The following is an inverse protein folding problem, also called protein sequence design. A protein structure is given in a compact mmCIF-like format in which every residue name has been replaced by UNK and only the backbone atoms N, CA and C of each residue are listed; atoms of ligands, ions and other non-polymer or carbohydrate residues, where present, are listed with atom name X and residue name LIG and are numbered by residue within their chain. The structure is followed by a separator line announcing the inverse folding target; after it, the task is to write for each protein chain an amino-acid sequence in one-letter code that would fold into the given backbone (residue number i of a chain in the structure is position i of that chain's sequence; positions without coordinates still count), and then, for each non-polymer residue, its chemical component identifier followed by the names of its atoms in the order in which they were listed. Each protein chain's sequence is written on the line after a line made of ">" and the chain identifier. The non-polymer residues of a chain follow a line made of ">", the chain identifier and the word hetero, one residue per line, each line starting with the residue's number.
data_IF_496625785503
#
_entry.id   IF_496625785503
#
_cell.length_a   1.000
_cell.length_b   1.000
_cell.length_c   1.000
_cell.angle_alpha   90.00
_cell.angle_beta   90.00
_cell.angle_gamma   90.00
#
_symmetry.space_group_name_H-M   'P 1'
#
loop_
_entity.id
_entity.type
_entity.pdbx_description
1 polymer ?
#
# COMPACT_ATOMS: atom_id res chain seq x y z
N UNK A 1 -0.54 -0.85 -1.44
CA UNK A 1 -0.79 -2.24 -1.02
C UNK A 1 0.30 -3.09 -0.18
N UNK A 2 -0.28 -3.55 0.78
CA UNK A 2 0.49 -4.44 1.14
C UNK A 2 0.55 -5.78 2.43
N UNK A 3 0.78 -7.04 1.76
CA UNK A 3 0.35 -7.93 1.95
C UNK A 3 1.83 -8.91 2.51
N UNK A 4 1.42 -9.12 3.89
CA UNK A 4 2.27 -9.37 4.62
C UNK A 4 1.71 -10.65 5.59
N UNK A 5 2.75 -11.02 6.49
CA UNK A 5 1.99 -11.78 7.57
C UNK A 5 1.12 -10.49 8.75
N UNK A 6 1.11 -9.42 8.71
CA UNK A 6 0.29 -8.75 9.50
C UNK A 6 -0.84 -8.42 8.91
N UNK A 7 -1.17 -8.29 7.32
CA UNK A 7 -2.01 -7.56 6.80
C UNK A 7 -2.56 -7.72 5.51
N UNK A 8 -3.53 -8.19 4.82
CA UNK A 8 -3.79 -8.42 3.52
C UNK A 8 -4.53 -7.24 2.62
N UNK A 9 -4.39 -6.65 1.88
CA UNK A 9 -5.17 -5.74 1.21
C UNK A 9 -5.01 -5.60 -0.21
N UNK A 10 -6.37 -5.97 -0.74
CA UNK A 10 -6.99 -5.49 -2.24
C UNK A 10 -7.43 -3.89 -2.29
N UNK A 11 -7.01 -3.51 -3.85
CA UNK A 11 -7.60 -2.25 -4.41
C UNK A 11 -8.31 -2.16 -5.70
N UNK A 12 -9.38 -2.22 -6.05
CA UNK A 12 -9.63 -2.32 -7.23
C UNK A 12 -10.21 -0.66 -7.59
N UNK A 13 -9.31 -0.26 -8.76
CA UNK A 13 -10.02 1.34 -9.10
C UNK A 13 -10.12 1.67 -10.68
N UNK A 14 -10.72 2.72 -10.27
CA UNK A 14 -10.62 3.38 -11.97
C UNK A 14 -10.70 4.50 -12.11
N UNK A 15 -9.96 4.97 -13.28
CA UNK A 15 -9.64 6.26 -13.16
C UNK A 15 -10.63 7.19 -13.77
N UNK A 16 -11.23 7.96 -13.50
CA UNK A 16 -11.92 8.87 -13.38
C UNK A 16 -11.69 10.03 -14.68
N UNK A 17 -10.06 10.42 -14.41
CA UNK A 17 -9.63 11.95 -15.31
C UNK A 17 -7.96 11.92 -15.14
N UNK A 18 -7.08 12.83 -15.46
CA UNK A 18 -5.66 12.73 -15.03
C UNK A 18 -4.97 12.76 -13.96
N UNK A 19 -6.54 12.97 -12.79
CA UNK A 19 -5.49 13.21 -11.09
C UNK A 19 -6.61 12.76 -10.34
N UNK A 20 -7.26 11.97 -10.69
CA UNK A 20 -8.85 11.26 -9.86
C UNK A 20 -8.60 9.76 -10.21
N UNK A 21 -8.90 9.00 -9.27
CA UNK A 21 -9.53 7.41 -9.50
C UNK A 21 -10.53 7.25 -8.35
N UNK A 22 -11.34 6.56 -8.62
CA UNK A 22 -12.63 6.02 -7.45
C UNK A 22 -12.22 4.57 -7.66
N UNK A 23 -12.47 3.79 -6.52
CA UNK A 23 -12.10 2.45 -6.19
C UNK A 23 -13.42 1.96 -4.71
N UNK A 24 -12.91 0.43 -5.12
CA UNK A 24 -13.00 -0.10 -3.75
C UNK A 24 -11.68 -0.68 -2.61
N UNK A 25 -11.73 -0.68 -1.83
CA UNK A 25 -10.39 -0.67 -1.06
C UNK A 25 -11.00 -2.11 0.00
N UNK A 26 -10.30 -2.67 0.39
CA UNK A 26 -10.58 -4.24 1.22
C UNK A 26 -8.98 -4.20 2.27
N UNK A 27 -9.34 -4.05 3.52
CA UNK A 27 -7.64 -4.31 4.10
C UNK A 27 -8.12 -5.82 5.01
N UNK A 28 -7.60 -6.56 5.47
CA UNK A 28 -7.68 -6.91 6.44
C UNK A 28 -6.43 -7.08 7.41
N UNK A 29 -6.82 -6.60 8.50
CA UNK A 29 -5.40 -6.76 9.72
C UNK A 29 -5.27 -7.29 10.55
N UNK A 30 -4.67 -8.48 10.66
CA UNK A 30 -4.49 -9.69 11.48
C UNK A 30 -3.80 -9.16 12.74
N UNK A 31 -3.13 -8.20 12.84
CA UNK A 31 -2.99 -7.41 14.30
C UNK A 31 -3.75 -7.37 15.46
N UNK A 32 -4.79 -6.36 14.75
CA UNK A 32 -5.64 -5.60 15.04
C UNK A 32 -7.10 -6.28 15.11
N UNK A 33 -7.08 -7.70 14.09
CA UNK A 33 -8.40 -8.24 14.16
C UNK A 33 -9.62 -7.93 13.67
N UNK A 34 -9.19 -6.83 12.21
CA UNK A 34 -10.58 -6.41 11.66
C UNK A 34 -10.08 -6.61 10.19
N UNK A 35 -11.54 -6.20 9.53
CA UNK A 35 -11.96 -6.11 8.52
C UNK A 35 -12.14 -5.01 7.77
N UNK A 36 -11.76 -4.07 6.77
CA UNK A 36 -12.34 -2.80 5.81
C UNK A 36 -12.55 -3.10 4.73
N UNK A 37 -13.93 -2.32 4.53
CA UNK A 37 -14.49 -2.56 3.31
C UNK A 37 -14.73 -1.21 2.90
N UNK A 38 -14.53 -0.30 2.00
CA UNK A 38 -14.78 0.83 1.51
C UNK A 38 -14.48 1.44 0.18
N UNK A 39 -15.36 2.56 0.04
CA UNK A 39 -14.76 3.24 -1.01
C UNK A 39 -13.95 4.30 -0.88
N UNK A 40 -12.50 3.99 -2.24
CA UNK A 40 -11.61 5.22 -1.75
C UNK A 40 -11.24 5.82 -3.20
N UNK A 41 -10.95 7.11 -2.66
CA UNK A 41 -10.70 8.38 -3.37
C UNK A 41 -9.22 8.39 -3.37
N UNK A 42 -8.78 8.49 -4.52
CA UNK A 42 -7.05 8.97 -4.79
C UNK A 42 -7.27 9.95 -5.85
N UNK A 43 -6.21 11.23 -5.37
CA UNK A 43 -5.72 12.12 -5.91
C UNK A 43 -4.37 12.25 -6.49
N UNK A 44 -3.83 12.46 -7.47
CA UNK A 44 -2.91 13.06 -8.08
C UNK A 44 -2.33 14.52 -7.68
N UNK A 45 -1.92 14.99 -6.56
CA UNK A 45 -1.92 16.57 -6.25
C UNK A 45 -0.85 17.44 -6.87
N UNK A 46 0.32 16.51 -7.21
CA UNK A 46 1.23 17.15 -8.16
C UNK A 46 2.19 16.20 -8.88
N UNK A 47 2.68 16.06 -9.90
CA UNK A 47 3.39 15.68 -11.11
C UNK A 47 4.58 16.40 -11.27
N UNK A 48 6.03 16.47 -11.32
CA UNK A 48 6.79 17.03 -11.86
C UNK A 48 7.89 15.86 -12.92
N UNK A 49 8.08 16.63 -14.29
CA UNK A 49 8.46 15.09 -15.08
C UNK A 49 9.60 16.57 -15.59
N UNK A 50 10.75 15.64 -15.48
CA UNK A 50 12.30 16.40 -16.53
C UNK A 50 12.44 15.41 -17.23
N UNK A 51 13.50 15.45 -17.98
CA UNK A 51 14.10 14.76 -19.36
C UNK A 51 14.38 13.53 -18.55
N UNK A 52 14.85 13.24 -16.99
CA UNK A 52 15.85 12.17 -16.73
C UNK A 52 14.92 11.56 -15.20
N UNK A 53 13.99 11.99 -15.08
CA UNK A 53 13.21 12.06 -13.79
C UNK A 53 12.11 12.16 -13.82
N UNK A 54 10.71 11.70 -13.01
CA UNK A 54 9.68 11.83 -12.30
C UNK A 54 9.55 12.21 -10.79
N UNK A 55 8.62 12.67 -10.30
CA UNK A 55 8.45 13.00 -9.27
C UNK A 55 6.64 13.26 -9.46
N UNK A 56 5.97 12.45 -7.94
CA UNK A 56 4.76 12.80 -7.67
C UNK A 56 4.56 13.02 -6.31
N UNK A 57 3.02 13.51 -5.85
CA UNK A 57 2.57 13.74 -4.91
C UNK A 57 1.10 12.95 -4.65
N UNK A 58 0.49 12.42 -4.32
CA UNK A 58 -0.76 11.64 -3.79
C UNK A 58 -1.39 11.69 -2.46
N UNK A 59 -2.77 12.32 -2.62
CA UNK A 59 -3.44 12.04 -2.06
C UNK A 59 -4.66 10.79 -1.58
N UNK A 60 -4.84 10.50 -0.49
CA UNK A 60 -5.92 9.41 -0.69
C UNK A 60 -6.99 9.62 0.67
N UNK A 61 -7.99 8.96 0.23
CA UNK A 61 -9.21 8.92 1.62
C UNK A 61 -10.13 8.07 1.17
N UNK A 62 -10.06 6.91 2.32
CA UNK A 62 -11.53 5.82 1.91
C UNK A 62 -12.46 5.77 2.71
N UNK A 63 -13.43 5.60 2.68
CA UNK A 63 -14.34 5.37 3.79
C UNK A 63 -15.32 4.26 3.69
N UNK A 64 -15.32 3.73 4.55
CA UNK A 64 -16.21 2.73 4.72
C UNK A 64 -16.82 1.65 5.86
N UNK A 65 -16.72 0.38 5.99
CA UNK A 65 -17.21 -0.15 7.35
C UNK A 65 -16.18 -1.14 7.69
N UNK A 66 -16.04 -1.17 8.94
CA UNK A 66 -14.65 -1.90 9.54
C UNK A 66 -15.72 -2.70 10.50
N UNK A 67 -15.58 -4.34 10.20
CA UNK A 67 -16.14 -5.51 11.21
C UNK A 67 -15.26 -6.42 11.58
N UNK A 68 -15.25 -6.81 12.58
CA UNK A 68 -14.63 -8.14 12.96
C UNK A 68 -14.50 -9.20 12.20
N UNK A 69 -13.28 -10.03 12.01
CA UNK A 69 -13.19 -11.06 11.42
C UNK A 69 -13.52 -12.36 11.77
N UNK A 70 -14.65 -12.82 11.35
CA UNK A 70 -15.55 -13.90 12.03
C UNK A 70 -14.81 -15.13 11.45
N UNK A 71 -13.75 -15.83 12.81
CA UNK A 71 -13.57 -17.34 12.48
C UNK A 71 -14.91 -17.96 12.11
N UNK A 72 -15.44 -18.32 11.39
CA UNK A 72 -16.60 -19.34 11.64
C UNK A 72 -17.30 -20.56 12.31
N UNK A 73 -16.71 -20.09 13.58
CA UNK A 73 -17.34 -21.11 14.46
C UNK A 73 -18.60 -20.87 15.26
N UNK A 74 -18.36 -19.19 15.12
CA UNK A 74 -19.43 -18.66 16.20
C UNK A 74 -20.94 -17.91 14.92
N UNK A 75 -21.66 -19.22 14.34
CA UNK A 75 -22.77 -18.52 13.50
C UNK A 75 -23.60 -17.69 14.14
N UNK A 76 -23.68 -17.09 15.04
CA UNK A 76 -25.24 -16.56 15.67
C UNK A 76 -24.28 -15.31 16.32
N UNK A 77 -23.24 -14.74 16.23
CA UNK A 77 -23.10 -13.18 16.62
C UNK A 77 -23.58 -12.55 15.85
N UNK A 78 -24.34 -11.14 15.98
CA UNK A 78 -24.51 -9.96 15.11
C UNK A 78 -23.47 -9.63 14.70
N UNK A 79 -22.88 -9.23 13.97
CA UNK A 79 -21.59 -8.48 12.88
C UNK A 79 -21.99 -7.33 13.36
N UNK A 80 -21.34 -6.77 14.58
CA UNK A 80 -21.11 -5.38 14.57
C UNK A 80 -20.02 -4.87 14.04
N UNK A 81 -20.56 -3.63 13.15
CA UNK A 81 -19.80 -3.05 12.12
C UNK A 81 -19.85 -1.71 12.48
N UNK A 82 -18.50 -0.71 12.96
CA UNK A 82 -18.53 0.23 12.77
C UNK A 82 -18.11 1.27 11.83
N UNK A 83 -18.30 2.75 11.51
CA UNK A 83 -17.24 3.01 10.21
C UNK A 83 -15.79 3.33 10.47
N UNK A 84 -15.22 3.40 9.40
CA UNK A 84 -14.03 3.49 8.94
C UNK A 84 -13.43 3.95 8.43
N UNK A 85 -12.05 4.95 8.28
CA UNK A 85 -11.97 6.45 7.98
C UNK A 85 -10.01 5.90 7.68
N UNK A 86 -9.65 6.18 6.49
CA UNK A 86 -8.58 6.01 5.94
C UNK A 86 -7.97 7.57 5.50
N UNK A 87 -6.73 7.88 5.67
CA UNK A 87 -6.04 8.91 5.20
C UNK A 87 -4.69 8.45 4.37
N UNK A 88 -4.24 8.87 3.69
CA UNK A 88 -2.81 8.83 3.56
C UNK A 88 -2.49 10.03 2.46
N UNK A 89 -0.69 9.84 2.21
CA UNK A 89 -0.70 11.14 1.75
C UNK A 89 0.96 10.29 1.41
N UNK A 90 1.03 10.19 0.17
CA UNK A 90 2.36 9.96 -0.87
C UNK A 90 3.24 11.18 -1.71
N UNK A 91 4.67 10.42 -1.36
CA UNK A 91 5.35 11.42 -2.51
C UNK A 91 6.41 10.36 -3.12
N UNK A 92 6.80 10.34 -4.25
CA UNK A 92 7.73 9.45 -5.01
C UNK A 92 8.40 9.95 -5.58
N UNK A 93 9.87 9.59 -6.21
CA UNK A 93 10.93 10.24 -7.32
C UNK A 93 11.34 9.40 -7.92
N UNK A 94 11.53 9.04 -9.16
CA UNK A 94 11.99 7.68 -9.77
C UNK A 94 13.03 8.87 -11.11
N UNK A 95 13.95 7.94 -11.26
CA UNK A 95 14.64 8.02 -12.53
C UNK A 95 14.82 6.46 -13.11
N UNK A 96 15.45 6.59 -14.43
CA UNK A 96 15.55 5.08 -14.92
C UNK A 96 16.89 4.05 -13.84
N UNK A 97 17.01 4.64 -12.98
CA UNK A 97 17.78 3.54 -11.92
C UNK A 97 17.68 4.52 -10.64
N UNK A 98 17.37 4.87 -10.08
CA UNK A 98 17.15 5.47 -8.52
C UNK A 98 15.50 5.85 -8.33
N UNK A 99 14.86 5.22 -7.13
CA UNK A 99 13.93 5.31 -6.67
C UNK A 99 13.84 5.52 -5.14
N UNK A 100 12.85 6.81 -4.88
CA UNK A 100 12.43 7.09 -3.41
C UNK A 100 11.18 7.08 -3.29
N UNK A 101 10.73 6.93 -2.60
CA UNK A 101 9.33 7.04 -1.59
C UNK A 101 8.98 7.26 -0.34
N UNK A 102 7.97 7.92 0.00
CA UNK A 102 7.77 8.47 1.38
C UNK A 102 5.85 8.12 1.18
N UNK A 103 5.28 7.61 2.63
CA UNK A 103 3.88 7.41 2.79
C UNK A 103 3.52 7.60 3.96
N UNK A 104 2.46 8.66 4.18
CA UNK A 104 2.01 8.22 5.46
C UNK A 104 0.32 7.87 5.51
N UNK A 105 0.26 7.07 6.40
CA UNK A 105 -1.17 6.64 6.52
C UNK A 105 -1.85 6.61 7.90
N UNK A 106 -3.08 7.25 8.02
CA UNK A 106 -3.69 6.75 9.26
C UNK A 106 -5.22 6.13 9.00
N UNK A 107 -5.37 5.69 9.84
CA UNK A 107 -6.74 4.67 10.36
C UNK A 107 -7.03 4.88 11.43
N UNK A 108 -8.41 5.23 10.86
CA UNK A 108 -9.45 5.15 12.59
C UNK A 108 -10.75 3.89 12.02
N UNK A 109 -10.44 3.13 12.73
CA UNK A 109 -11.57 1.68 12.46
C UNK A 109 -12.11 1.27 13.58
N UNK A 110 -12.96 2.48 14.32
CA UNK A 110 -14.20 2.53 15.39
C UNK A 110 -13.66 1.72 16.22
N UNK A 111 -14.27 0.95 17.33
CA UNK A 111 -13.88 0.25 18.27
C UNK A 111 -12.43 -0.56 18.18
N UNK A 112 -11.68 -0.60 16.97
CA UNK A 112 -10.16 -1.35 16.78
C UNK A 112 -9.36 -0.42 16.77
N UNK A 113 -9.69 1.09 17.20
CA UNK A 113 -8.70 2.03 17.77
C UNK A 113 -8.23 3.23 16.16
N UNK A 114 -7.29 3.67 16.31
CA UNK A 114 -6.76 4.53 15.67
C UNK A 114 -5.43 3.80 15.28
N UNK A 115 -4.47 4.37 14.31
CA UNK A 115 -3.04 4.20 14.36
C UNK A 115 -2.73 4.40 12.57
N UNK A 116 -1.38 5.03 12.87
CA UNK A 116 -0.38 5.41 11.88
C UNK A 116 0.28 4.74 11.11
N UNK A 117 0.49 4.54 9.99
CA UNK A 117 1.69 4.10 9.35
C UNK A 117 2.60 4.90 8.38
N UNK A 118 4.21 4.92 8.80
CA UNK A 118 4.85 5.78 7.87
C UNK A 118 5.92 4.85 6.98
N UNK A 119 6.18 4.89 5.86
CA UNK A 119 6.92 4.35 4.97
C UNK A 119 7.92 4.73 4.09
N UNK A 120 8.94 4.30 4.34
CA UNK A 120 10.51 4.66 3.48
C UNK A 120 10.89 4.23 2.51
N UNK A 121 11.00 3.92 1.22
CA UNK A 121 11.54 3.00 0.66
C UNK A 121 12.35 3.76 -0.33
N UNK A 122 13.43 2.94 -0.48
CA UNK A 122 14.53 3.03 -1.25
C UNK A 122 14.92 2.21 -2.68
N UNK A 123 15.45 2.58 -3.80
CA UNK A 123 15.57 1.28 -4.61
C UNK A 123 15.84 2.02 -6.09
N UNK A 124 17.42 1.03 -6.31
CA UNK A 124 17.85 0.83 -7.61
C UNK A 124 17.60 -0.34 -8.61
N UNK A 125 17.89 0.38 -10.00
CA UNK A 125 17.48 -0.81 -10.94
C UNK A 125 19.20 -1.29 -11.39
N UNK A 126 19.43 -2.57 -11.26
CA UNK A 126 20.59 -2.63 -11.93
C UNK A 126 21.22 -2.76 -13.11
N UNK A 127 20.01 -2.65 -14.05
CA UNK A 127 19.91 -2.34 -15.04
C UNK A 127 19.10 -1.17 -15.73
N UNK A 128 19.55 -0.49 -16.78
CA UNK A 128 18.21 0.22 -17.61
C UNK A 128 17.89 -1.07 -18.75
N UNK A 129 16.76 -0.86 -18.40
CA UNK A 129 15.66 -1.43 -19.65
C UNK A 129 14.91 -0.72 -20.87
N UNK A 130 15.00 -1.33 -22.00
CA UNK A 130 14.60 -0.47 -23.17
C UNK A 130 12.81 -0.99 -22.76
N UNK A 131 12.40 0.23 -23.04
CA UNK A 131 10.63 0.22 -23.42
C UNK A 131 9.99 -0.97 -23.65
N UNK A 132 8.94 -1.81 -22.88
CA UNK A 132 8.22 -2.75 -22.96
C UNK A 132 9.80 -4.37 -22.54
N UNK A 133 10.75 -3.97 -22.16
CA UNK A 133 11.25 -5.37 -21.47
C UNK A 133 10.90 -4.95 -20.09
N UNK A 134 11.35 -6.45 -19.08
CA UNK A 134 11.33 -6.49 -17.98
C UNK A 134 11.98 -5.62 -17.20
N UNK A 135 11.48 -4.46 -16.12
CA UNK A 135 12.48 -3.85 -15.11
C UNK A 135 12.36 -4.39 -13.95
N UNK A 136 13.53 -4.53 -13.28
CA UNK A 136 14.02 -5.26 -11.74
C UNK A 136 14.52 -3.76 -11.47
N UNK A 137 13.94 -3.73 -9.94
CA UNK A 137 14.16 -2.82 -8.86
C UNK A 137 14.51 -3.89 -7.87
N UNK A 138 15.84 -3.87 -7.29
CA UNK A 138 16.37 -3.95 -5.77
C UNK A 138 16.34 -2.64 -5.00
N UNK A 139 15.43 -3.11 -4.17
CA UNK A 139 14.63 -2.14 -2.93
C UNK A 139 14.62 -2.26 -1.21
N UNK A 140 14.76 -1.55 -0.68
CA UNK A 140 15.42 -1.44 0.73
C UNK A 140 13.80 -0.43 1.37
N UNK A 141 13.10 -1.44 2.34
CA UNK A 141 11.90 -0.49 2.95
C UNK A 141 12.36 -0.16 4.79
N UNK A 142 11.65 0.98 5.40
CA UNK A 142 11.67 0.65 6.39
C UNK A 142 10.33 1.51 6.70
N UNK A 143 9.20 0.68 7.82
CA UNK A 143 8.23 0.79 8.31
C UNK A 143 8.41 1.05 9.32
N UNK A 144 7.75 2.27 9.97
CA UNK A 144 7.35 2.40 11.29
C UNK A 144 5.92 2.23 11.75
N UNK A 145 5.18 2.07 12.77
CA UNK A 145 3.76 1.45 13.71
C UNK A 145 4.11 1.75 14.48
N UNK A 146 4.47 2.96 14.99
CA UNK A 146 4.26 3.51 16.31
C UNK A 146 3.14 2.78 17.59
N UNK A 147 1.88 2.27 17.00
CA UNK A 147 1.05 2.16 17.91
C UNK A 147 0.94 0.40 17.77
N UNK A 148 2.08 -0.12 17.57
CA UNK A 148 1.73 -1.48 17.19
C UNK A 148 3.09 -1.67 17.88
N UNK A 149 3.38 -3.54 18.09
CA UNK A 149 4.64 -3.74 19.28
C UNK A 149 5.85 -3.87 18.28
N UNK A 150 5.66 -3.93 17.11
CA UNK A 150 6.74 -3.77 16.12
C UNK A 150 6.69 -2.56 15.60
N UNK A 151 7.05 -1.70 16.44
CA UNK A 151 7.28 -0.19 16.03
C UNK A 151 7.96 0.38 14.65
N UNK A 152 9.29 -0.55 14.56
CA UNK A 152 9.89 -0.25 13.12
C UNK A 152 10.00 -1.68 12.36
N UNK A 153 10.15 -2.17 11.59
CA UNK A 153 10.44 -3.13 10.22
C UNK A 153 11.28 -2.72 9.16
N UNK A 154 12.26 -3.61 8.99
CA UNK A 154 12.69 -3.38 7.89
C UNK A 154 12.90 -4.47 6.80
N UNK A 155 12.72 -4.29 5.70
CA UNK A 155 12.10 -5.10 4.43
C UNK A 155 13.23 -5.22 3.41
N UNK A 156 13.68 -5.97 2.54
CA UNK A 156 14.26 -6.46 1.35
C UNK A 156 13.34 -6.50 0.14
N UNK A 157 13.47 -6.09 -0.61
CA UNK A 157 12.35 -6.15 -2.00
C UNK A 157 12.21 -6.18 -2.98
N UNK A 158 12.41 -7.31 -3.77
CA UNK A 158 12.13 -7.11 -5.60
C UNK A 158 11.19 -6.67 -6.18
N UNK A 159 11.18 -5.59 -6.98
CA UNK A 159 10.12 -5.55 -7.40
C UNK A 159 10.47 -5.60 -9.09
N UNK A 160 9.29 -6.31 -9.63
CA UNK A 160 9.52 -6.72 -11.27
C UNK A 160 8.29 -5.63 -12.15
N UNK A 161 9.04 -5.56 -12.96
CA UNK A 161 7.63 -4.62 -13.59
C UNK A 161 7.68 -4.65 -15.30
N UNK A 162 6.49 -5.04 -15.90
CA UNK A 162 6.77 -5.45 -17.51
C UNK A 162 5.24 -5.21 -18.27
N UNK A 163 5.22 -4.21 -18.79
CA UNK A 163 3.94 -3.60 -19.72
C UNK A 163 3.14 -3.12 -18.10
N UNK A 164 1.53 -3.66 -18.37
CA UNK A 164 0.63 -3.61 -17.47
C UNK A 164 1.01 -4.36 -16.30
N UNK A 165 1.69 -5.06 -15.84
CA UNK A 165 1.92 -6.15 -14.35
C UNK A 165 3.17 -5.33 -13.78
N UNK A 166 3.18 -5.25 -12.69
CA UNK A 166 4.20 -5.19 -11.17
C UNK A 166 3.95 -5.88 -10.19
N UNK A 167 5.18 -6.47 -10.03
CA UNK A 167 5.19 -7.40 -8.91
C UNK A 167 6.25 -7.54 -7.87
N UNK A 168 5.87 -7.70 -6.50
CA UNK A 168 6.77 -7.38 -5.50
C UNK A 168 6.99 -8.13 -4.64
N UNK A 169 8.34 -8.67 -4.42
CA UNK A 169 8.37 -10.23 -3.43
C UNK A 169 9.66 -9.69 -2.49
N UNK A 170 9.14 -9.82 -1.14
CA UNK A 170 9.96 -9.36 -0.21
C UNK A 170 10.20 -10.37 0.89
N UNK A 171 10.97 -9.53 2.08
CA UNK A 171 11.36 -10.61 2.83
C UNK A 171 11.55 -9.11 4.23
N UNK A 172 11.22 -9.21 5.16
CA UNK A 172 11.19 -8.27 6.44
C UNK A 172 12.29 -8.72 7.48
N UNK A 173 12.97 -8.04 8.29
CA UNK A 173 13.84 -8.53 9.08
C UNK A 173 13.52 -9.67 10.25
N UNK A 174 12.27 -9.88 10.17
CA UNK A 174 11.40 -11.04 11.06
C UNK A 174 11.62 -12.34 10.16
N UNK A 175 11.70 -12.76 9.08
CA UNK A 175 11.49 -13.11 8.03
C UNK A 175 9.85 -13.59 7.70
N UNK A 176 9.57 -12.54 7.37
CA UNK A 176 8.09 -12.75 7.21
C UNK A 176 8.02 -12.10 5.54
N UNK A 177 7.06 -12.86 4.85
CA UNK A 177 7.29 -12.93 3.26
C UNK A 177 6.61 -11.58 2.67
N UNK A 178 6.69 -11.03 1.85
CA UNK A 178 5.96 -9.69 0.86
C UNK A 178 6.05 -9.94 -0.35
N UNK A 179 3.97 -10.49 -0.70
CA UNK A 179 3.79 -10.30 -1.69
C UNK A 179 3.07 -9.17 -2.09
N UNK A 180 3.16 -8.68 -3.73
CA UNK A 180 2.60 -7.48 -3.79
C UNK A 180 2.22 -7.89 -5.51
N UNK A 181 0.85 -7.66 -5.74
CA UNK A 181 0.73 -7.93 -7.51
C UNK A 181 -0.31 -6.58 -8.19
N UNK A 182 0.01 -6.18 -9.06
CA UNK A 182 -0.45 -4.72 -9.77
C UNK A 182 -0.87 -5.05 -10.90
N UNK A 183 -2.07 -4.74 -11.62
CA UNK A 183 -2.34 -4.98 -12.75
C UNK A 183 -3.15 -3.28 -13.72
N UNK A 184 -2.52 -2.86 -14.07
CA UNK A 184 -3.19 -1.89 -14.91
C UNK A 184 -3.94 -2.37 -16.14
N UNK A 185 -5.42 -1.83 -16.51
CA UNK A 185 -5.85 -2.42 -17.73
C UNK A 185 -6.69 -1.11 -18.20
#
# INVERSE_FOLDING_TARGET
>A
MDNNANQNSGLVHYTLDTQHSLGLRLRYDRERDFIFTGAQLNRLIKRWNSPDSQANIYGRIAIGQVSDNLDSSEMRIKRESDEGLFLGVSGDWETRRYFVSATAEHWESGRFGEFSMFHGRLGIAPYVANTGALHTWIMVEGLNRPESRDTLTGRAILRFFKGPALLEIGVDDQGEPLFNYTHRF
#
